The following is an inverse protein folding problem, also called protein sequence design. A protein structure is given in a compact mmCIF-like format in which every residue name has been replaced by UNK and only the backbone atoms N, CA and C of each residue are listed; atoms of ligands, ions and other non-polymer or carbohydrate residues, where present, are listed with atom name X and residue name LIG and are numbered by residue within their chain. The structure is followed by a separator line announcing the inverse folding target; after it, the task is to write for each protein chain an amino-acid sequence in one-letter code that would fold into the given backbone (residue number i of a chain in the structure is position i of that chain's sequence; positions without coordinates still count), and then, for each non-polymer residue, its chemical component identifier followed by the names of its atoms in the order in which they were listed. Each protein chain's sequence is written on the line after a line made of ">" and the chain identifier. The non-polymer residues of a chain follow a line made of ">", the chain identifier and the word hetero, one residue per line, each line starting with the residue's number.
data_IF_201542315860
#
_entry.id   IF_201542315860
#
_cell.length_a   1.000
_cell.length_b   1.000
_cell.length_c   1.000
_cell.angle_alpha   90.00
_cell.angle_beta   90.00
_cell.angle_gamma   90.00
#
_symmetry.space_group_name_H-M   'P 1'
#
loop_
_entity.id
_entity.type
_entity.pdbx_description
1 polymer ?
#
# COMPACT_ATOMS: atom_id res chain seq x y z
N UNK A 1 20.26 10.77 -0.28
CA UNK A 1 18.80 10.19 -0.48
C UNK A 1 19.28 8.66 0.29
N UNK A 2 18.25 8.04 1.03
CA UNK A 2 18.58 6.77 1.41
C UNK A 2 18.11 5.59 0.53
N UNK A 3 19.09 4.88 -0.06
CA UNK A 3 18.82 4.02 -1.13
C UNK A 3 17.46 3.15 -1.25
N UNK A 4 17.14 2.66 0.42
CA UNK A 4 15.73 1.70 0.97
C UNK A 4 14.70 2.77 -0.07
N UNK A 5 14.51 3.96 0.34
CA UNK A 5 13.27 4.69 -0.18
C UNK A 5 13.20 4.29 -2.08
N UNK A 6 14.06 4.30 -2.40
CA UNK A 6 14.44 3.83 -4.19
C UNK A 6 14.19 2.65 -4.32
N UNK A 7 14.68 1.50 -3.56
CA UNK A 7 13.97 0.41 -3.74
C UNK A 7 13.15 -0.03 -3.23
N UNK A 8 12.01 0.90 -2.21
CA UNK A 8 10.72 0.53 -1.87
C UNK A 8 9.90 1.09 -3.42
N UNK A 9 10.26 2.39 -3.62
CA UNK A 9 9.43 2.81 -4.49
C UNK A 9 9.51 1.61 -5.97
N UNK A 10 10.82 0.99 -6.34
CA UNK A 10 10.75 -0.02 -7.29
C UNK A 10 10.23 -0.85 -7.13
N UNK A 11 9.92 -1.54 -6.24
CA UNK A 11 9.26 -2.57 -5.13
C UNK A 11 7.43 -2.13 -5.78
N UNK A 12 7.01 -0.78 -4.84
CA UNK A 12 6.01 -0.53 -5.09
C UNK A 12 5.82 -0.60 -6.88
N UNK A 13 6.48 -0.01 -7.44
CA UNK A 13 6.08 -0.09 -9.00
C UNK A 13 5.97 -1.63 -9.62
N UNK A 14 6.94 -2.40 -9.35
CA UNK A 14 6.77 -3.68 -10.00
C UNK A 14 5.57 -4.45 -9.54
N UNK A 15 5.42 -4.32 -8.20
CA UNK A 15 4.34 -5.12 -7.60
C UNK A 15 2.63 -4.70 -8.35
N UNK A 16 2.59 -3.27 -8.95
CA UNK A 16 1.46 -2.76 -9.41
C UNK A 16 1.41 -3.33 -10.89
N UNK A 17 2.75 -3.23 -11.20
CA UNK A 17 2.90 -3.84 -11.96
C UNK A 17 2.20 -5.73 -12.57
N UNK A 18 2.76 -6.20 -11.77
CA UNK A 18 2.36 -7.79 -11.50
C UNK A 18 0.96 -8.02 -10.78
N UNK A 19 0.26 -6.84 -10.16
CA UNK A 19 -1.50 -7.16 -9.90
C UNK A 19 -2.04 -6.89 -11.19
N UNK A 20 -1.72 -5.96 -12.09
CA UNK A 20 -2.42 -5.33 -13.64
C UNK A 20 -2.63 -6.55 -14.36
N UNK A 21 -1.52 -7.46 -14.04
CA UNK A 21 -1.27 -8.11 -15.02
C UNK A 21 -2.16 -9.91 -14.37
N UNK A 22 -2.45 -9.85 -13.15
CA UNK A 22 -3.26 -10.99 -13.23
C UNK A 22 -2.54 -11.75 -11.74
N UNK A 23 -0.86 -11.29 -11.75
CA UNK A 23 -0.16 -11.35 -10.57
C UNK A 23 -0.28 -11.32 -9.49
N UNK A 24 -1.35 -11.56 -9.04
CA UNK A 24 -2.04 -11.28 -7.42
C UNK A 24 -0.77 -11.60 -6.23
N UNK A 25 -1.16 -12.59 -6.77
CA UNK A 25 0.00 -13.49 -5.25
C UNK A 25 1.67 -12.92 -5.07
N UNK A 26 2.01 -12.96 -6.53
CA UNK A 26 3.58 -11.59 -6.58
C UNK A 26 3.44 -10.64 -6.24
N UNK A 27 2.43 -9.95 -6.25
CA UNK A 27 2.08 -8.23 -6.20
C UNK A 27 2.10 -8.14 -4.52
N UNK A 28 1.18 -9.01 -4.31
CA UNK A 28 1.09 -9.23 -2.38
C UNK A 28 2.46 -9.62 -1.46
N UNK A 29 2.82 -10.37 -2.04
CA UNK A 29 4.01 -10.28 -1.55
C UNK A 29 5.43 -9.60 -1.80
N UNK A 30 5.27 -8.83 -3.01
CA UNK A 30 6.49 -7.97 -3.42
C UNK A 30 5.85 -6.72 -2.58
N UNK A 31 4.54 -6.20 -2.24
CA UNK A 31 3.68 -5.21 -1.60
C UNK A 31 4.80 -5.40 0.20
N UNK A 32 4.10 -6.68 0.70
CA UNK A 32 5.29 -7.04 2.38
C UNK A 32 6.17 -7.18 2.41
N UNK A 33 7.03 -7.04 1.62
CA UNK A 33 8.45 -7.08 1.41
C UNK A 33 8.78 -5.57 1.33
N UNK A 34 8.21 -4.52 0.59
CA UNK A 34 8.45 -2.61 0.48
C UNK A 34 7.74 -2.79 1.80
N UNK A 35 6.72 -2.87 2.21
CA UNK A 35 6.39 -2.16 3.53
C UNK A 35 7.21 -2.81 4.80
N UNK A 36 7.71 -4.17 4.97
CA UNK A 36 8.44 -4.15 5.72
C UNK A 36 10.35 -3.83 5.81
N UNK A 37 10.81 -3.44 4.73
CA UNK A 37 11.89 -2.51 4.08
C UNK A 37 11.59 -1.19 4.43
N UNK A 38 10.11 -0.67 4.48
CA UNK A 38 10.61 0.77 5.06
C UNK A 38 9.96 0.33 6.71
N UNK A 39 9.71 -0.84 7.25
CA UNK A 39 9.03 -0.54 9.10
C UNK A 39 10.38 -0.46 9.35
N UNK A 40 11.42 -0.94 8.90
CA UNK A 40 13.00 -0.93 9.60
C UNK A 40 13.67 0.38 9.75
N UNK A 41 12.97 1.50 8.66
CA UNK A 41 13.95 2.71 9.11
C UNK A 41 13.36 3.70 10.05
N UNK A 42 14.13 4.39 10.35
CA UNK A 42 12.99 5.41 11.42
C UNK A 42 11.89 6.73 10.71
N UNK A 43 11.01 7.17 11.55
CA UNK A 43 10.57 8.21 11.20
C UNK A 43 10.62 9.25 10.12
N UNK A 44 10.36 8.87 8.94
CA UNK A 44 10.65 10.16 8.04
C UNK A 44 9.02 10.44 7.14
N UNK A 45 8.99 11.66 6.55
CA UNK A 45 8.01 12.09 5.96
C UNK A 45 7.89 11.26 4.45
N UNK A 46 9.21 10.80 3.72
CA UNK A 46 9.35 9.80 2.27
C UNK A 46 8.90 8.63 2.48
N UNK A 47 9.35 8.64 4.02
CA UNK A 47 8.62 6.79 4.36
C UNK A 47 7.68 6.69 4.30
N UNK A 48 6.73 7.70 5.09
CA UNK A 48 5.32 7.22 5.68
C UNK A 48 4.77 7.59 3.96
N UNK A 49 5.12 8.41 2.99
CA UNK A 49 4.22 8.48 1.97
C UNK A 49 4.46 7.07 1.15
N UNK A 50 5.74 6.65 1.37
CA UNK A 50 5.56 5.11 0.94
C UNK A 50 4.62 4.08 1.24
N UNK A 51 5.26 4.31 2.90
CA UNK A 51 4.24 3.24 3.36
C UNK A 51 2.68 3.37 3.22
N UNK A 52 2.30 4.52 2.96
CA UNK A 52 0.45 4.97 2.58
C UNK A 52 0.23 3.66 0.95
N UNK A 53 1.34 4.34 0.22
CA UNK A 53 0.90 3.39 -0.98
C UNK A 53 1.03 2.26 -1.29
N UNK A 54 1.71 1.63 -0.59
CA UNK A 54 2.01 0.01 -0.27
C UNK A 54 0.50 -0.59 -0.04
N UNK A 55 0.87 0.28 1.47
CA UNK A 55 -0.39 -0.59 2.52
C UNK A 55 -1.59 -0.12 1.01
N UNK A 56 -2.29 1.10 1.03
CA UNK A 56 -3.43 0.71 -0.03
C UNK A 56 -3.31 -0.44 -1.49
N UNK A 57 -2.07 -0.19 -1.99
CA UNK A 57 -2.30 -1.17 -3.27
C UNK A 57 -2.37 -2.48 -2.77
N UNK A 58 -1.64 -2.77 -1.95
CA UNK A 58 -1.63 -4.22 -0.81
C UNK A 58 -3.34 -4.46 -0.60
N UNK A 59 -3.64 -3.67 0.23
CA UNK A 59 -5.36 -3.47 0.00
C UNK A 59 -6.29 -4.10 -0.87
N UNK A 60 -5.92 -3.09 -2.12
CA UNK A 60 -6.45 -2.86 -3.35
C UNK A 60 -6.37 -4.63 -4.17
N UNK A 61 -5.29 -4.97 -3.78
CA UNK A 61 -5.09 -6.29 -4.36
C UNK A 61 -5.74 -7.33 -3.83
N UNK A 62 -5.57 -7.39 -2.20
CA UNK A 62 -6.17 -8.52 -1.23
C UNK A 62 -7.50 -8.59 -1.63
N UNK A 63 -7.98 -7.37 -2.04
CA UNK A 63 -10.02 -7.38 -2.16
C UNK A 63 -10.12 -8.03 -3.29
N UNK A 64 -9.13 -7.97 -4.35
CA UNK A 64 -9.85 -8.55 -6.00
C UNK A 64 -9.45 -10.41 -5.90
N UNK A 65 -8.46 -10.46 -5.09
CA UNK A 65 -8.13 -12.15 -4.59
C UNK A 65 -9.67 -13.02 -3.66
N UNK A 66 -10.41 -12.36 -3.17
CA UNK A 66 -11.21 -12.29 -1.96
C UNK A 66 -10.29 -12.88 -0.50
N UNK A 67 -9.41 -12.45 -0.71
CA UNK A 67 -8.39 -12.77 0.74
C UNK A 67 -8.44 -12.46 1.89
N UNK A 68 -8.16 -13.40 3.00
CA UNK A 68 -8.49 -12.85 4.64
C UNK A 68 -9.02 -11.37 4.61
N UNK A 69 -10.39 -11.13 4.81
CA UNK A 69 -10.79 -9.87 4.91
C UNK A 69 -9.99 -9.07 6.14
N UNK A 70 -9.80 -9.58 7.17
CA UNK A 70 -9.08 -8.95 8.59
C UNK A 70 -7.41 -8.28 8.00
N UNK A 71 -6.80 -9.34 7.04
CA UNK A 71 -5.49 -8.71 6.38
C UNK A 71 -5.40 -7.24 5.38
N UNK A 72 -6.96 -7.19 4.90
CA UNK A 72 -7.50 -6.51 4.09
C UNK A 72 -7.53 -5.23 4.51
N UNK A 73 -8.54 -5.15 5.62
CA UNK A 73 -8.68 -4.26 6.54
C UNK A 73 -7.62 -3.61 7.13
N UNK A 74 -7.02 -4.46 7.76
CA UNK A 74 -5.65 -3.64 8.41
C UNK A 74 -4.75 -2.77 7.34
N UNK A 75 -5.04 -3.42 6.22
CA UNK A 75 -3.43 -3.23 5.28
C UNK A 75 -4.51 -1.10 4.63
N UNK A 76 -5.91 -1.60 4.62
CA UNK A 76 -6.76 -0.18 4.32
C UNK A 76 -6.60 0.71 5.63
N UNK A 77 -6.61 0.19 6.73
CA UNK A 77 -6.18 1.49 8.17
C UNK A 77 -4.84 1.61 8.00
N UNK A 78 -4.51 1.29 8.05
CA UNK A 78 -2.80 1.78 8.17
C UNK A 78 -2.54 2.82 6.94
N UNK A 79 -2.93 2.28 5.62
CA UNK A 79 -2.76 3.31 4.49
C UNK A 79 -3.42 3.99 4.69
N UNK A 80 -4.58 4.20 4.59
CA UNK A 80 -5.37 5.71 5.21
C UNK A 80 -4.66 6.63 6.37
N UNK A 81 -4.33 5.82 7.20
CA UNK A 81 -3.61 6.36 8.87
C UNK A 81 -2.73 7.41 8.53
N UNK A 82 -1.61 6.73 7.38
CA UNK A 82 -0.64 7.40 7.08
C UNK A 82 -0.71 8.16 5.63
N UNK A 83 -1.42 8.35 4.71
CA UNK A 83 -2.12 9.50 3.96
C UNK A 83 -2.62 10.05 4.56
N UNK A 84 -3.86 10.34 5.92
CA UNK A 84 -3.91 11.36 6.28
C UNK A 84 -2.83 11.81 7.17
N UNK A 85 -1.63 11.54 7.78
CA UNK A 85 -0.46 12.16 8.44
C UNK A 85 0.43 13.01 7.89
N UNK A 86 0.80 12.10 6.58
CA UNK A 86 0.98 13.01 5.55
C UNK A 86 0.75 13.87 4.42
N UNK A 87 -0.24 13.87 4.53
CA UNK A 87 -1.04 15.29 3.70
C UNK A 87 -0.55 14.74 2.01
N UNK A 88 -0.38 14.00 1.46
CA UNK A 88 -0.15 13.77 0.45
C UNK A 88 -1.22 13.47 -0.48
N UNK A 89 -0.97 14.39 -1.73
CA UNK A 89 -2.78 14.85 -2.38
C UNK A 89 -2.67 13.32 -3.01
N UNK A 90 -1.69 12.45 -3.53
CA UNK A 90 -1.99 11.38 -4.32
C UNK A 90 -2.51 10.24 -3.54
N UNK A 91 -1.75 10.11 -2.60
CA UNK A 91 -1.93 8.93 -1.26
C UNK A 91 -3.53 9.20 -0.96
N UNK A 92 -3.88 10.32 -0.58
CA UNK A 92 -5.01 10.68 0.03
C UNK A 92 -6.33 9.89 -1.09
N UNK A 93 -6.00 10.77 -2.22
CA UNK A 93 -7.01 10.54 -3.11
C UNK A 93 -7.34 8.84 -3.49
N UNK A 94 -6.02 8.06 -3.57
CA UNK A 94 -6.42 6.92 -3.58
C UNK A 94 -6.87 6.37 -2.24
N UNK A 95 -6.26 6.41 -0.92
CA UNK A 95 -7.02 6.27 0.17
C UNK A 95 -8.91 6.69 0.32
N UNK A 96 -9.32 7.91 -0.05
CA UNK A 96 -10.67 8.10 -0.49
C UNK A 96 -11.56 7.62 -1.51
N UNK A 97 -10.42 6.81 -2.33
CA UNK A 97 -10.95 5.57 -3.36
C UNK A 97 -11.36 4.19 -2.33
N UNK A 98 -10.24 4.01 -1.74
CA UNK A 98 -10.14 2.90 -1.41
C UNK A 98 -11.66 2.67 -0.19
N UNK A 99 -11.86 3.72 0.48
CA UNK A 99 -12.85 3.77 1.63
C UNK A 99 -13.98 3.73 1.23
N UNK A 100 -14.23 4.57 0.07
CA UNK A 100 -15.63 4.83 -0.73
C UNK A 100 -16.10 3.15 -1.35
N UNK A 101 -14.97 2.87 -2.20
CA UNK A 101 -15.07 1.26 -2.51
C UNK A 101 -15.88 0.29 -1.13
N UNK A 102 -14.76 0.38 0.35
CA UNK A 102 -14.86 -0.59 1.45
C UNK A 102 -16.37 -0.40 2.01
N UNK A 103 -16.62 1.05 1.89
CA UNK A 103 -18.37 1.20 2.31
C UNK A 103 -19.41 0.30 2.00
N UNK A 104 -19.43 0.36 0.39
CA UNK A 104 -20.41 -0.72 -0.56
C UNK A 104 -20.33 -1.89 -0.24
N UNK A 105 -19.41 -2.49 0.05
CA UNK A 105 -19.11 -3.94 0.60
C UNK A 105 -19.43 -4.23 1.69
N UNK A 106 -20.17 -3.26 2.55
CA UNK A 106 -20.04 -3.41 4.38
C UNK A 106 -21.56 -3.67 4.38
#
# INVERSE_FOLDING_TARGET
>A
MRPQFFTAAKILRKARESALQGRTEEAVREYQRGINLLRTLPPEHARDVLLSHLYLAHYQTLVLEEKTREVALESLHLGVSYARSTRDPLARAVAEECMSGASVQL
#
